data_IF_485167415897
#
_entry.id   IF_485167415897
#
_cell.length_a   1.000
_cell.length_b   1.000
_cell.length_c   1.000
_cell.angle_alpha   90.00
_cell.angle_beta   90.00
_cell.angle_gamma   90.00
#
_symmetry.space_group_name_H-M   'P 1'
#
loop_
_entity.id
_entity.type
_entity.pdbx_description
1 polymer ?
#
# COMPACT_ATOMS: atom_id res chain seq x y z
N UNK A 1 41.56 -40.82 -0.17
CA UNK A 1 40.44 -40.73 0.56
C UNK A 1 39.37 -39.48 0.90
N UNK A 2 40.24 -38.37 1.01
CA UNK A 2 39.86 -37.02 1.60
C UNK A 2 38.25 -36.43 0.50
N UNK A 3 38.38 -36.46 -0.15
CA UNK A 3 37.86 -36.19 -1.63
C UNK A 3 36.11 -36.32 -1.02
N UNK A 4 36.05 -37.60 -0.71
CA UNK A 4 34.40 -38.28 -0.31
C UNK A 4 33.63 -36.90 0.80
N UNK A 5 34.47 -37.17 1.50
CA UNK A 5 34.44 -35.78 3.08
C UNK A 5 33.89 -34.74 2.54
N UNK A 6 34.47 -34.04 1.58
CA UNK A 6 34.59 -32.36 1.41
C UNK A 6 33.13 -32.56 0.49
N UNK A 7 32.80 -33.35 0.19
CA UNK A 7 31.62 -32.99 -1.07
C UNK A 7 30.33 -33.49 -0.23
N UNK A 8 30.21 -34.23 1.14
CA UNK A 8 28.95 -34.43 1.95
C UNK A 8 29.00 -33.29 2.77
N UNK A 9 29.66 -32.43 3.20
CA UNK A 9 30.11 -31.19 4.09
C UNK A 9 29.25 -30.12 2.91
N UNK A 10 29.43 -30.19 1.73
CA UNK A 10 28.76 -29.17 0.77
C UNK A 10 27.54 -29.42 0.60
N UNK A 11 27.12 -30.43 0.26
CA UNK A 11 25.63 -31.47 -0.23
C UNK A 11 24.97 -30.87 1.63
N UNK A 12 25.70 -31.20 2.55
CA UNK A 12 24.71 -30.68 3.61
C UNK A 12 24.31 -29.54 3.48
N UNK A 13 25.76 -28.45 4.00
CA UNK A 13 25.88 -27.31 4.23
C UNK A 13 24.93 -26.68 2.97
N UNK A 14 24.83 -26.66 2.07
CA UNK A 14 23.84 -26.48 0.55
C UNK A 14 22.00 -27.07 1.02
N UNK A 15 22.32 -27.91 1.36
CA UNK A 15 20.43 -29.01 1.90
C UNK A 15 20.18 -27.62 3.00
N UNK A 16 21.03 -27.43 4.22
CA UNK A 16 20.53 -26.43 5.35
C UNK A 16 20.42 -25.14 5.18
N UNK A 17 21.41 -24.52 3.86
CA UNK A 17 20.53 -23.44 3.31
C UNK A 17 19.53 -22.80 2.22
N UNK A 18 18.66 -24.43 2.05
CA UNK A 18 17.60 -23.98 1.17
C UNK A 18 16.28 -24.54 2.29
N UNK A 19 16.31 -24.72 3.14
CA UNK A 19 15.37 -25.04 4.18
C UNK A 19 15.38 -24.05 5.22
N UNK A 20 16.07 -23.04 5.03
CA UNK A 20 16.58 -21.94 6.42
C UNK A 20 15.58 -20.87 6.17
N UNK A 21 14.37 -20.34 5.89
CA UNK A 21 13.02 -19.45 5.93
C UNK A 21 12.21 -20.02 5.84
N UNK A 22 11.35 -20.67 6.61
CA UNK A 22 10.04 -20.73 7.16
C UNK A 22 9.23 -20.34 8.33
N UNK A 23 9.88 -19.18 8.90
CA UNK A 23 9.23 -18.08 10.26
C UNK A 23 8.42 -17.63 9.87
N UNK A 24 7.21 -18.17 10.07
CA UNK A 24 6.28 -17.17 10.21
C UNK A 24 5.70 -15.95 9.63
N UNK A 25 4.95 -15.51 9.04
CA UNK A 25 4.45 -14.37 8.51
C UNK A 25 3.12 -14.04 9.28
N UNK A 26 3.58 -13.63 11.18
CA UNK A 26 2.31 -13.20 11.94
C UNK A 26 1.47 -12.15 11.50
N UNK A 27 0.23 -12.25 10.38
CA UNK A 27 -0.30 -10.62 10.19
C UNK A 27 -1.05 -10.10 11.17
N UNK A 28 -0.29 -9.16 11.42
CA UNK A 28 -1.20 -8.20 12.15
C UNK A 28 -1.65 -7.33 11.41
N UNK A 29 -2.94 -7.19 11.52
CA UNK A 29 -4.11 -6.44 10.65
C UNK A 29 -3.65 -4.46 11.09
N UNK A 30 -2.65 -3.97 10.99
CA UNK A 30 -2.14 -2.94 10.55
C UNK A 30 -3.61 -2.43 10.17
N UNK A 31 -4.20 -1.47 10.83
CA UNK A 31 -4.67 -0.28 10.09
C UNK A 31 -3.95 0.11 9.30
N UNK A 32 -3.72 -0.15 7.66
CA UNK A 32 -3.75 0.88 6.79
C UNK A 32 -3.17 2.45 6.80
N UNK A 33 -2.26 2.97 7.31
CA UNK A 33 -2.11 4.42 6.97
C UNK A 33 -2.35 5.14 5.70
N UNK A 34 -3.50 6.60 6.00
CA UNK A 34 -3.98 6.66 4.87
C UNK A 34 -3.26 7.12 4.04
N UNK A 35 -3.19 6.97 2.80
CA UNK A 35 -1.65 7.55 1.98
C UNK A 35 -2.49 8.89 0.93
N UNK A 36 -2.05 9.55 0.76
CA UNK A 36 -1.91 10.17 -0.49
C UNK A 36 -2.14 9.35 -1.95
N UNK A 37 -1.07 8.79 -2.27
CA UNK A 37 -0.84 7.71 -3.20
C UNK A 37 -1.93 7.00 -3.17
N UNK A 38 -2.48 5.88 -2.14
CA UNK A 38 -3.73 5.39 -2.31
C UNK A 38 -4.62 6.49 -2.34
N UNK A 39 -5.14 7.43 -2.22
CA UNK A 39 -6.53 8.37 -2.47
C UNK A 39 -6.16 8.50 -4.06
N UNK A 40 -5.12 8.95 -4.53
CA UNK A 40 -4.82 9.30 -5.90
C UNK A 40 -5.41 7.94 -6.57
N UNK A 41 -4.61 7.01 -6.40
CA UNK A 41 -5.03 5.39 -7.14
C UNK A 41 -6.67 4.91 -7.01
N UNK A 42 -7.09 5.24 -6.18
CA UNK A 42 -8.96 5.04 -5.87
C UNK A 42 -9.46 5.93 -6.72
N UNK A 43 -9.54 7.53 -6.44
CA UNK A 43 -10.14 8.25 -7.43
C UNK A 43 -9.82 8.18 -8.86
N UNK A 44 -8.68 8.00 -9.09
CA UNK A 44 -8.34 7.95 -10.70
C UNK A 44 -9.30 6.46 -11.20
N UNK A 45 -9.57 5.47 -10.36
CA UNK A 45 -9.76 4.51 -10.86
C UNK A 45 -11.70 3.88 -10.95
N UNK A 46 -12.03 4.73 -9.73
CA UNK A 46 -13.37 4.67 -9.45
C UNK A 46 -13.88 6.23 -10.74
N UNK A 47 -13.58 7.46 -10.91
CA UNK A 47 -14.12 8.04 -11.37
C UNK A 47 -13.32 8.40 -12.87
N UNK A 48 -12.01 7.20 -12.94
CA UNK A 48 -11.70 8.00 -14.73
C UNK A 48 -11.36 8.74 -15.08
N UNK A 49 -10.87 9.89 -13.99
CA UNK A 49 -10.41 11.32 -14.26
C UNK A 49 -8.68 11.16 -13.71
N UNK A 50 -7.85 11.81 -13.81
CA UNK A 50 -6.97 12.34 -13.37
C UNK A 50 -6.86 12.50 -12.00
N UNK A 51 -6.56 12.40 -10.75
CA UNK A 51 -6.76 12.67 -9.31
C UNK A 51 -6.56 14.11 -9.33
N UNK A 52 -5.36 14.29 -9.96
CA UNK A 52 -5.31 16.31 -9.92
C UNK A 52 -6.08 17.10 -10.00
N UNK A 53 -7.37 16.81 -10.98
CA UNK A 53 -8.32 16.99 -11.70
C UNK A 53 -9.66 17.68 -10.00
N UNK A 54 -9.07 17.04 -9.04
CA UNK A 54 -9.80 17.26 -7.81
C UNK A 54 -9.18 17.55 -7.00
N UNK A 55 -7.78 18.28 -6.83
CA UNK A 55 -7.14 18.91 -6.34
C UNK A 55 -7.51 20.56 -6.62
N UNK A 56 -7.68 21.09 -5.18
CA UNK A 56 -8.46 22.53 -4.85
C UNK A 56 -9.62 22.90 -5.71
N UNK A 57 -10.46 21.37 -5.76
CA UNK A 57 -11.93 21.37 -6.57
C UNK A 57 -12.92 21.62 -5.44
N UNK A 58 -13.98 22.89 -5.89
CA UNK A 58 -14.95 23.13 -4.92
C UNK A 58 -14.72 23.77 -3.55
N UNK A 59 -15.17 23.46 -2.65
CA UNK A 59 -15.15 24.18 -1.05
C UNK A 59 -14.47 23.13 -0.32
N UNK A 60 -14.26 21.83 -0.25
CA UNK A 60 -13.96 20.85 0.18
C UNK A 60 -12.91 19.25 -0.09
N UNK A 61 -12.69 19.66 -1.29
CA UNK A 61 -11.79 18.79 -2.27
C UNK A 61 -10.32 19.30 -2.13
N UNK A 62 -9.67 19.30 -1.35
CA UNK A 62 -8.37 20.16 -0.71
C UNK A 62 -7.78 20.08 0.39
N UNK A 63 -7.25 21.46 0.68
CA UNK A 63 -7.03 21.53 2.14
C UNK A 63 -7.63 22.31 3.54
N UNK A 64 -8.32 21.98 4.36
CA UNK A 64 -9.00 22.78 4.97
C UNK A 64 -10.77 22.38 4.08
N UNK A 65 -11.54 23.22 4.24
CA UNK A 65 -12.96 23.53 3.55
C UNK A 65 -14.11 24.05 4.72
N UNK A 66 -15.22 24.95 4.16
CA UNK A 66 -16.14 25.58 4.96
C UNK A 66 -16.90 25.87 3.48
N UNK A 67 -18.53 26.10 4.26
CA UNK A 67 -19.48 27.07 2.95
C UNK A 67 -20.43 25.37 2.79
N UNK A 68 -20.75 25.53 1.58
CA UNK A 68 -22.16 24.38 1.05
C UNK A 68 -21.14 23.80 -0.23
N UNK A 69 -21.44 22.60 -0.19
CA UNK A 69 -20.53 21.72 -1.24
C UNK A 69 -20.79 22.11 -2.36
N UNK A 70 -20.63 22.37 -3.66
CA UNK A 70 -20.41 23.13 -5.10
C UNK A 70 -21.47 22.32 -5.60
N UNK A 71 -21.02 20.87 -5.80
CA UNK A 71 -21.61 19.65 -5.96
C UNK A 71 -21.47 18.32 -5.58
N UNK A 72 -22.00 16.99 -6.11
CA UNK A 72 -22.08 15.61 -5.12
C UNK A 72 -20.39 15.55 -4.67
N UNK A 73 -19.53 15.88 -5.95
CA UNK A 73 -18.37 15.35 -6.06
C UNK A 73 -17.62 15.90 -4.35
N UNK A 74 -18.11 17.73 -4.54
CA UNK A 74 -17.53 18.23 -3.42
C UNK A 74 -17.85 17.71 -2.01
N UNK A 75 -19.19 17.17 -2.09
CA UNK A 75 -20.01 16.71 -0.56
C UNK A 75 -19.20 15.47 -0.50
N UNK A 76 -18.77 14.78 -1.66
CA UNK A 76 -18.11 13.81 -1.13
C UNK A 76 -16.89 13.65 -0.61
N UNK A 77 -16.10 15.05 -1.00
CA UNK A 77 -14.91 15.63 -0.11
C UNK A 77 -15.17 16.01 1.47
N UNK A 78 -16.33 16.96 1.28
CA UNK A 78 -16.76 17.30 3.01
C UNK A 78 -16.87 16.19 3.98
N UNK A 79 -17.96 14.60 3.26
CA UNK A 79 -17.51 13.62 4.15
C UNK A 79 -16.28 12.90 4.20
N UNK A 80 -14.98 13.03 3.41
CA UNK A 80 -14.09 11.96 3.38
C UNK A 80 -12.73 12.85 4.28
N UNK A 81 -13.57 14.42 4.82
CA UNK A 81 -12.66 15.56 5.64
C UNK A 81 -13.02 15.16 7.11
N UNK A 82 -13.94 15.08 7.46
CA UNK A 82 -14.88 14.36 8.79
C UNK A 82 -14.46 13.50 9.24
#
# INVERSE_FOLDING_TARGET
>A
MSSAASMIVVLCLGLFLTVGDAALQKGSSVRQRRSLVNLSSMVSDVTGRESTDFVSYGNYCGLGGSGQPVDPIDECCQVHDL
#
